data_IF_464872943137
#
_entry.id   IF_464872943137
#
_cell.length_a   1.000
_cell.length_b   1.000
_cell.length_c   1.000
_cell.angle_alpha   90.00
_cell.angle_beta   90.00
_cell.angle_gamma   90.00
#
_symmetry.space_group_name_H-M   'P 1'
#
loop_
_entity.id
_entity.type
_entity.pdbx_description
1 polymer ?
#
# COMPACT_ATOMS: atom_id res chain seq x y z
N UNK A 1 -14.45 15.07 -11.99
CA UNK A 1 -15.33 16.10 -11.61
C UNK A 1 -15.29 17.32 -10.74
N UNK A 2 -15.34 18.43 -11.02
CA UNK A 2 -14.84 19.49 -10.41
C UNK A 2 -13.49 19.29 -9.66
N UNK A 3 -12.68 18.91 -9.95
CA UNK A 3 -11.66 18.92 -10.04
C UNK A 3 -10.99 17.55 -9.11
N UNK A 4 -12.58 16.67 -8.90
CA UNK A 4 -12.04 15.68 -8.44
C UNK A 4 -11.81 14.43 -9.44
N UNK A 5 -10.82 14.04 -9.21
CA UNK A 5 -10.42 13.07 -10.18
C UNK A 5 -10.22 11.43 -9.99
N UNK A 6 -10.60 11.44 -8.38
CA UNK A 6 -10.43 10.16 -7.78
C UNK A 6 -11.90 9.29 -7.42
N UNK A 7 -12.32 8.17 -7.53
CA UNK A 7 -13.23 7.64 -6.20
C UNK A 7 -13.01 7.04 -4.96
N UNK A 8 -13.66 7.68 -4.39
CA UNK A 8 -13.35 7.22 -3.11
C UNK A 8 -14.42 6.12 -2.99
N UNK A 9 -14.62 4.97 -1.74
CA UNK A 9 -15.78 4.13 -1.98
C UNK A 9 -16.13 4.38 -0.29
N UNK A 10 -17.55 4.95 -0.17
CA UNK A 10 -17.80 5.61 1.20
C UNK A 10 -18.98 4.53 2.17
N UNK A 11 -19.07 3.54 1.92
CA UNK A 11 -19.73 2.13 2.29
C UNK A 11 -21.25 1.67 1.59
N UNK A 12 -21.69 0.96 1.90
CA UNK A 12 -22.82 0.66 1.18
C UNK A 12 -22.94 -0.08 -0.36
N UNK A 13 -21.83 0.19 -0.92
CA UNK A 13 -21.57 0.06 -2.17
C UNK A 13 -22.08 1.02 -2.80
N UNK A 14 -22.34 2.81 -2.28
CA UNK A 14 -22.21 3.86 -2.56
C UNK A 14 -20.50 4.39 -3.03
N UNK A 15 -20.40 5.24 -3.81
CA UNK A 15 -19.05 5.97 -4.39
C UNK A 15 -19.12 7.56 -4.37
N UNK A 16 -18.41 7.98 -4.00
CA UNK A 16 -17.98 9.61 -3.82
C UNK A 16 -16.77 10.43 -4.90
N UNK A 17 -16.85 11.26 -5.33
CA UNK A 17 -15.44 11.59 -6.11
C UNK A 17 -14.79 12.69 -5.16
N UNK A 18 -13.76 12.13 -5.15
CA UNK A 18 -12.49 12.46 -4.20
C UNK A 18 -11.06 13.76 -5.24
N UNK A 19 -10.71 14.47 -4.36
CA UNK A 19 -9.93 14.97 -5.00
C UNK A 19 -8.35 14.71 -4.64
N UNK A 20 -7.81 13.52 -4.12
CA UNK A 20 -7.15 12.44 -3.57
C UNK A 20 -7.26 11.20 -3.76
N UNK A 21 -6.30 9.97 -3.91
CA UNK A 21 -6.23 8.90 -3.85
C UNK A 21 -6.48 8.75 -2.26
N UNK A 22 -7.75 8.18 -1.46
CA UNK A 22 -8.14 7.84 -0.38
C UNK A 22 -8.46 5.89 -0.17
N UNK A 23 -7.81 5.45 1.26
CA UNK A 23 -7.84 4.49 1.67
C UNK A 23 -9.75 4.48 2.32
N UNK A 24 -9.68 3.24 2.76
CA UNK A 24 -11.08 2.92 2.87
C UNK A 24 -11.70 3.18 3.76
N UNK A 25 -10.84 4.49 4.71
CA UNK A 25 -11.27 4.46 6.11
C UNK A 25 -11.39 6.11 5.48
N UNK A 26 -10.83 6.96 4.53
CA UNK A 26 -11.16 8.25 3.84
C UNK A 26 -9.64 8.80 4.30
N UNK A 27 -8.41 7.80 4.83
CA UNK A 27 -6.92 8.39 5.04
C UNK A 27 -6.89 8.74 3.33
N UNK A 28 -6.29 9.63 3.37
CA UNK A 28 -5.29 9.97 1.76
C UNK A 28 -3.83 8.79 1.81
N UNK A 29 -4.17 8.72 0.45
CA UNK A 29 -2.58 7.57 0.15
C UNK A 29 -1.44 8.70 -0.41
N UNK A 30 -0.50 8.21 0.67
CA UNK A 30 0.60 8.90 0.12
C UNK A 30 1.51 7.95 -0.76
N UNK A 31 1.78 8.31 -2.03
CA UNK A 31 2.94 7.71 -2.61
C UNK A 31 4.10 7.55 -1.95
N UNK A 32 4.96 6.22 -1.65
CA UNK A 32 5.71 5.10 -1.23
C UNK A 32 5.45 5.52 0.59
N UNK A 33 4.85 5.80 0.60
CA UNK A 33 4.64 6.08 2.41
C UNK A 33 3.27 5.29 2.91
N UNK A 34 2.10 5.01 2.10
CA UNK A 34 1.10 4.20 2.41
C UNK A 34 1.11 2.50 2.10
N UNK A 35 0.50 1.94 2.88
CA UNK A 35 0.22 0.33 2.39
C UNK A 35 -0.83 0.13 3.17
N UNK A 36 -1.21 -0.76 2.55
CA UNK A 36 -2.69 -1.77 3.31
C UNK A 36 -1.84 -3.23 3.42
N UNK A 37 -2.27 -3.74 4.49
CA UNK A 37 -2.69 -5.38 5.17
C UNK A 37 -3.82 -6.00 4.68
N UNK A 38 -3.74 -7.11 4.96
CA UNK A 38 -4.88 -7.83 5.04
C UNK A 38 -5.68 -7.77 6.29
N UNK A 39 -7.10 -7.55 6.10
CA UNK A 39 -8.04 -7.22 7.37
C UNK A 39 -8.08 -8.63 8.25
N UNK A 40 -7.27 -9.49 7.54
CA UNK A 40 -6.96 -11.09 8.83
C UNK A 40 -5.48 -11.27 9.31
N UNK A 41 -4.25 -10.31 9.08
CA UNK A 41 -3.76 -9.91 9.61
C UNK A 41 -3.37 -10.00 10.81
N UNK A 42 -2.82 -10.87 11.42
CA UNK A 42 -3.04 -10.80 13.19
C UNK A 42 -1.81 -10.01 13.62
N UNK A 43 -0.93 -10.05 13.25
CA UNK A 43 0.26 -9.37 13.92
C UNK A 43 0.20 -7.53 13.49
N UNK A 44 -0.26 -7.30 12.40
CA UNK A 44 0.01 -5.95 11.95
C UNK A 44 -1.59 -5.25 12.13
N UNK A 45 -1.58 -3.93 12.68
CA UNK A 45 -2.64 -2.86 12.49
C UNK A 45 -3.37 -1.99 11.86
N UNK A 46 -4.44 -1.69 11.09
CA UNK A 46 -4.55 -0.37 10.62
C UNK A 46 -3.79 1.15 11.65
N UNK A 47 -3.38 1.99 10.92
CA UNK A 47 -2.72 3.18 11.55
C UNK A 47 -1.46 2.81 12.46
N UNK A 48 -0.81 1.76 12.05
CA UNK A 48 0.60 1.08 12.59
C UNK A 48 1.63 2.18 11.89
N UNK A 49 2.59 2.41 11.79
CA UNK A 49 4.10 3.13 11.48
C UNK A 49 4.47 1.92 11.07
N UNK A 50 5.31 1.09 10.00
CA UNK A 50 6.58 0.12 9.87
C UNK A 50 7.42 0.24 9.47
N UNK A 51 8.60 0.33 9.85
CA UNK A 51 9.64 0.01 9.38
C UNK A 51 10.14 -1.40 8.25
N UNK A 52 10.37 -1.16 6.97
CA UNK A 52 10.43 -2.23 5.62
C UNK A 52 12.56 -2.61 6.22
N UNK A 53 12.65 -3.35 6.53
CA UNK A 53 14.26 -3.50 6.41
C UNK A 53 14.67 -4.04 5.71
N UNK A 54 13.76 -4.54 4.05
CA UNK A 54 15.07 -4.31 3.10
C UNK A 54 15.29 -3.50 1.81
N UNK A 55 16.71 -3.52 1.51
CA UNK A 55 17.50 -3.10 0.64
C UNK A 55 16.62 -2.90 -0.41
N UNK A 56 16.23 -4.07 -1.04
CA UNK A 56 15.82 -3.77 -2.06
C UNK A 56 14.06 -3.14 -2.05
N UNK A 57 13.39 -3.39 -1.69
CA UNK A 57 12.21 -2.42 -1.31
C UNK A 57 12.64 -0.88 -0.84
N UNK A 58 13.93 -0.47 -0.47
CA UNK A 58 14.12 0.91 -0.67
C UNK A 58 14.58 1.37 -1.76
N UNK A 59 15.01 0.94 -2.12
CA UNK A 59 16.12 1.01 -3.72
C UNK A 59 15.24 1.29 -4.58
N UNK A 60 14.06 0.58 -4.81
CA UNK A 60 13.15 0.51 -5.69
C UNK A 60 12.00 1.77 -5.59
N UNK A 61 11.58 1.70 -4.59
CA UNK A 61 10.45 2.60 -3.59
C UNK A 61 10.90 4.20 -2.73
N UNK A 62 12.41 4.38 -2.83
CA UNK A 62 12.83 5.07 -2.31
C UNK A 62 12.22 5.20 -0.47
N UNK A 63 12.16 4.42 -0.04
CA UNK A 63 11.23 4.16 1.15
C UNK A 63 11.26 3.09 1.84
N UNK A 64 11.84 2.95 3.16
CA UNK A 64 11.73 2.37 4.40
C UNK A 64 10.68 2.35 5.51
N UNK A 65 10.02 3.58 5.55
CA UNK A 65 8.73 3.54 6.41
C UNK A 65 7.53 3.83 5.53
N UNK A 66 6.38 3.05 6.03
CA UNK A 66 5.39 3.05 5.65
C UNK A 66 3.98 2.85 6.92
N UNK A 67 3.16 3.92 6.35
CA UNK A 67 1.92 3.94 6.95
C UNK A 67 0.70 2.48 6.65
N UNK A 68 0.10 1.90 7.77
CA UNK A 68 -0.38 1.19 7.40
C UNK A 68 -2.22 1.97 7.21
N UNK A 69 -2.53 2.68 6.17
CA UNK A 69 -3.32 3.55 6.01
C UNK A 69 -5.07 2.22 5.55
N UNK A 70 -4.46 1.54 4.69
CA UNK A 70 -5.97 0.32 4.56
C UNK A 70 -5.83 -1.04 4.57
N UNK A 71 -7.04 -1.73 4.81
CA UNK A 71 -6.92 -3.08 5.13
C UNK A 71 -8.27 -3.82 4.05
N UNK A 72 -7.56 -4.97 3.41
CA UNK A 72 -8.21 -5.40 2.34
C UNK A 72 -7.83 -6.88 3.05
N UNK A 73 -9.78 -7.28 2.60
CA UNK A 73 -9.95 -8.61 2.59
C UNK A 73 -9.79 -9.86 1.60
N UNK A 74 -9.54 -9.14 0.60
CA UNK A 74 -8.46 -10.29 -0.62
C UNK A 74 -7.00 -10.03 -0.54
N UNK A 75 -6.37 -9.59 0.48
CA UNK A 75 -5.47 -9.69 0.99
C UNK A 75 -4.30 -10.79 1.38
N UNK A 76 -3.70 -11.51 1.08
CA UNK A 76 -3.43 -12.71 1.88
C UNK A 76 -2.66 -12.47 3.49
N UNK A 77 -3.19 -13.12 4.27
CA UNK A 77 -3.41 -12.89 6.12
C UNK A 77 -1.73 -12.31 6.15
N UNK A 78 -0.49 -12.60 5.63
CA UNK A 78 0.92 -11.53 5.90
C UNK A 78 0.83 -10.70 4.81
N UNK A 79 0.68 -10.62 3.83
CA UNK A 79 0.84 -9.55 2.39
C UNK A 79 0.60 -8.45 3.35
N UNK A 80 1.71 -7.23 2.48
CA UNK A 80 2.01 -5.75 2.84
C UNK A 80 1.90 -5.28 1.29
N UNK A 81 0.72 -4.73 0.72
CA UNK A 81 0.62 -3.73 -0.37
C UNK A 81 0.99 -2.41 -0.11
N UNK A 82 2.25 -2.48 -0.98
CA UNK A 82 2.95 -0.66 -0.55
C UNK A 82 2.69 -0.12 -2.03
N UNK A 83 1.61 1.31 -1.44
CA UNK A 83 1.08 2.10 -2.36
C UNK A 83 2.36 3.06 -3.05
N UNK A 84 2.17 3.01 -4.24
CA UNK A 84 3.77 3.46 -5.50
C UNK A 84 3.22 4.63 -5.49
N UNK A 85 1.81 5.32 -5.87
CA UNK A 85 1.38 6.52 -5.97
C UNK A 85 0.31 5.93 -7.55
N UNK A 86 -0.09 6.87 -8.36
CA UNK A 86 -0.92 6.92 -9.30
C UNK A 86 -0.13 5.78 -10.58
N UNK A 87 0.63 6.05 -10.71
CA UNK A 87 1.94 5.09 -11.97
C UNK A 87 2.93 4.37 -11.33
N UNK A 88 3.32 3.11 -11.53
CA UNK A 88 4.62 2.69 -11.27
C UNK A 88 5.33 3.52 -12.44
N UNK A 89 6.55 4.16 -12.45
CA UNK A 89 7.28 4.39 -13.33
C UNK A 89 7.91 3.28 -14.62
N UNK A 90 8.18 2.18 -13.67
CA UNK A 90 8.49 1.60 -14.83
C UNK A 90 7.28 0.80 -15.99
N UNK A 91 5.96 0.93 -15.08
CA UNK A 91 4.87 0.12 -16.07
C UNK A 91 4.96 -1.34 -15.74
N UNK A 92 4.09 -2.27 -16.21
CA UNK A 92 4.18 -3.78 -16.81
C UNK A 92 5.55 -4.03 -17.84
N UNK A 93 5.68 -3.13 -18.35
CA UNK A 93 6.85 -3.50 -19.58
C UNK A 93 8.71 -3.06 -18.72
N UNK A 94 8.41 -2.39 -18.12
CA UNK A 94 9.83 -1.76 -17.62
C UNK A 94 10.49 -2.89 -15.93
N UNK A 95 11.13 -4.29 -16.66
CA UNK A 95 11.70 -5.07 -15.62
C UNK A 95 11.52 -4.72 -14.53
N UNK A 96 10.46 -5.67 -13.99
CA UNK A 96 10.20 -6.07 -12.93
C UNK A 96 11.35 -6.24 -11.61
N UNK A 97 12.25 -5.56 -11.33
CA UNK A 97 13.58 -5.58 -10.82
C UNK A 97 13.13 -6.15 -9.80
N UNK A 98 11.74 -6.17 -8.67
CA UNK A 98 11.29 -6.60 -7.85
C UNK A 98 11.14 -7.92 -8.01
N UNK A 99 11.18 -9.12 -8.76
CA UNK A 99 11.16 -10.48 -9.09
C UNK A 99 12.10 -11.09 -9.14
N UNK A 100 11.86 -12.09 -7.81
CA UNK A 100 12.39 -13.55 -8.03
C UNK A 100 11.54 -14.28 -9.32
N UNK A 101 12.27 -15.50 -10.25
CA UNK A 101 11.34 -15.91 -11.22
C UNK A 101 10.27 -16.41 -10.71
N UNK A 102 8.81 -16.30 -11.48
CA UNK A 102 7.99 -17.23 -11.01
C UNK A 102 6.63 -16.61 -10.25
N UNK A 103 6.56 -15.82 -9.75
CA UNK A 103 5.42 -15.33 -8.70
C UNK A 103 5.41 -13.46 -9.45
N UNK A 104 3.67 -13.48 -8.85
CA UNK A 104 3.12 -11.79 -9.05
C UNK A 104 3.66 -11.32 -7.44
N UNK A 105 4.26 -10.48 -7.72
CA UNK A 105 4.45 -8.94 -6.61
C UNK A 105 5.42 -9.86 -5.29
N UNK A 106 5.98 -10.71 -5.18
CA UNK A 106 6.20 -10.89 -3.28
C UNK A 106 7.77 -10.87 -3.45
N UNK A 107 8.15 -9.89 -2.55
CA UNK A 107 9.72 -9.65 -1.56
C UNK A 107 9.26 -10.06 -0.43
N UNK A 108 9.81 -11.16 0.29
CA UNK A 108 9.77 -11.41 1.59
C UNK A 108 10.80 -10.56 2.47
N UNK A 109 10.47 -9.67 3.06
CA UNK A 109 10.96 -9.03 4.23
C UNK A 109 10.56 -8.70 5.36
N UNK A 110 11.16 -8.01 6.45
CA UNK A 110 11.17 -8.52 7.61
C UNK A 110 10.15 -7.09 7.94
N UNK A 111 9.70 -6.64 8.82
CA UNK A 111 8.97 -5.70 9.42
C UNK A 111 9.17 -5.37 10.76
N UNK A 112 8.96 -3.83 10.94
CA UNK A 112 9.34 -3.54 12.45
C UNK A 112 7.85 -2.25 12.45
N UNK A 113 7.31 -2.66 14.02
CA UNK A 113 6.68 -1.59 14.00
C UNK A 113 6.92 -0.76 14.96
N UNK A 114 7.10 0.60 14.35
CA UNK A 114 7.56 1.41 14.93
C UNK A 114 6.70 3.12 15.86
N UNK A 115 5.99 2.69 15.62
CA UNK A 115 4.36 3.73 16.02
C UNK A 115 3.29 2.53 15.78
N UNK A 116 2.15 3.01 16.76
CA UNK A 116 0.89 2.63 17.26
C UNK A 116 -0.24 3.65 17.44
N UNK A 117 -0.90 3.97 16.67
CA UNK A 117 -1.66 5.42 16.77
C UNK A 117 -2.65 5.06 17.47
#
# INVERSE_FOLDING_TARGET
>A
VDGRNYIRWMNDNRYAFADAPVGRRGEVLVPRRSCAISSRNKFLRQHALLKIKSQTVNEETGSDEWFVCDTGAGVHPLQIDLYWGEDEPRGAIGRQRARPRGTWMEYAFEVEVIAKR
#
